data_IF_353045544690
#
_entry.id   IF_353045544690
#
_cell.length_a   1.000
_cell.length_b   1.000
_cell.length_c   1.000
_cell.angle_alpha   90.00
_cell.angle_beta   90.00
_cell.angle_gamma   90.00
#
_symmetry.space_group_name_H-M   'P 1'
#
loop_
_entity.id
_entity.type
_entity.pdbx_description
1 polymer ?
#
# COMPACT_ATOMS: atom_id res chain seq x y z
N UNK A 1 -20.36 0.04 26.98
CA UNK A 1 -20.13 1.53 25.98
C UNK A 1 -18.67 1.67 25.15
N UNK A 2 -17.85 1.20 26.01
CA UNK A 2 -16.36 0.78 25.74
C UNK A 2 -16.58 -0.53 24.65
N UNK A 3 -16.43 -1.62 24.93
CA UNK A 3 -16.44 -2.54 24.94
C UNK A 3 -16.84 -2.75 23.20
N UNK A 4 -17.86 -1.95 23.01
CA UNK A 4 -19.09 -1.96 22.06
C UNK A 4 -17.96 -0.85 21.00
N UNK A 5 -17.91 -0.04 21.02
CA UNK A 5 -16.53 1.03 20.33
C UNK A 5 -15.41 -0.35 19.69
N UNK A 6 -14.65 -0.82 20.66
CA UNK A 6 -13.60 -1.51 20.19
C UNK A 6 -13.58 -2.51 19.55
N UNK A 7 -15.04 -3.45 19.73
CA UNK A 7 -15.04 -4.54 18.75
C UNK A 7 -15.43 -3.88 17.01
N UNK A 8 -15.79 -2.59 17.27
CA UNK A 8 -16.20 -2.00 15.67
C UNK A 8 -14.95 -1.21 15.36
N UNK A 9 -14.18 -0.93 16.17
CA UNK A 9 -12.84 -0.55 15.70
C UNK A 9 -12.09 -1.57 15.36
N UNK A 10 -12.05 -2.40 16.15
CA UNK A 10 -11.39 -3.55 15.79
C UNK A 10 -11.60 -4.72 13.69
N UNK A 11 -13.00 -4.69 14.16
CA UNK A 11 -13.54 -4.90 13.08
C UNK A 11 -13.37 -4.10 11.53
N UNK A 12 -13.43 -3.13 11.75
CA UNK A 12 -12.71 -1.75 10.85
C UNK A 12 -10.91 -2.14 10.29
N UNK A 13 -10.23 -2.37 10.98
CA UNK A 13 -9.00 -2.80 11.20
C UNK A 13 -8.76 -3.91 10.41
N UNK A 14 -9.66 -5.07 10.49
CA UNK A 14 -9.36 -6.47 10.04
C UNK A 14 -10.01 -6.47 8.77
N UNK A 15 -11.02 -5.93 8.59
CA UNK A 15 -11.91 -5.73 7.15
C UNK A 15 -11.22 -4.72 5.98
N UNK A 16 -11.38 -3.40 6.33
CA UNK A 16 -10.85 -2.07 5.61
C UNK A 16 -8.94 -2.25 5.69
N UNK A 17 -8.30 -2.40 6.43
CA UNK A 17 -7.12 -2.10 6.80
C UNK A 17 -6.18 -3.42 6.61
N UNK A 18 -6.53 -4.00 6.03
CA UNK A 18 -6.06 -5.60 5.48
C UNK A 18 -4.49 -4.52 5.12
N UNK A 19 -3.23 -5.42 5.37
CA UNK A 19 -2.15 -5.53 4.93
C UNK A 19 -1.92 -4.86 3.43
N UNK A 20 -2.60 -6.29 2.61
CA UNK A 20 -2.78 -5.83 1.34
C UNK A 20 -3.12 -4.68 1.23
N UNK A 21 -4.38 -3.82 1.50
CA UNK A 21 -4.82 -2.85 1.45
C UNK A 21 -4.11 -1.10 1.39
N UNK A 22 -3.03 -1.44 2.75
CA UNK A 22 -2.11 -0.08 2.55
C UNK A 22 -1.14 -0.39 1.79
N UNK A 23 -0.53 -1.59 1.38
CA UNK A 23 0.32 -1.70 0.36
C UNK A 23 -0.09 -1.35 -1.53
N UNK A 24 -1.29 -1.58 -1.53
CA UNK A 24 -2.29 -1.44 -2.28
C UNK A 24 -2.66 0.26 -2.84
N UNK A 25 -2.59 0.78 -1.45
CA UNK A 25 -2.96 2.45 -1.51
C UNK A 25 -1.42 2.90 -1.82
N UNK A 26 -0.32 2.48 -1.12
CA UNK A 26 0.83 3.21 -1.06
C UNK A 26 0.97 3.15 -2.58
N UNK A 27 0.82 2.04 -3.70
CA UNK A 27 0.86 1.89 -4.98
C UNK A 27 0.11 2.80 -5.56
N UNK A 28 -0.95 2.75 -4.90
CA UNK A 28 -2.09 3.74 -5.67
C UNK A 28 -2.07 5.44 -6.13
N UNK A 29 -1.05 5.92 -4.94
CA UNK A 29 -1.02 7.15 -4.76
C UNK A 29 0.03 7.97 -5.38
N UNK A 30 0.96 7.37 -5.54
CA UNK A 30 2.59 7.53 -6.86
C UNK A 30 1.72 7.47 -7.99
N UNK A 31 1.13 6.61 -8.68
CA UNK A 31 0.60 6.81 -9.69
C UNK A 31 -0.41 7.53 -10.19
N UNK A 32 -1.57 7.37 -9.53
CA UNK A 32 -2.12 8.74 -9.57
C UNK A 32 -1.68 10.31 -9.86
N UNK A 33 -1.07 10.17 -8.84
CA UNK A 33 0.06 11.51 -8.50
C UNK A 33 0.26 11.62 -9.80
N UNK A 34 1.48 10.68 -10.51
CA UNK A 34 2.42 11.03 -11.27
C UNK A 34 1.33 11.72 -13.00
N UNK A 35 0.29 11.16 -13.02
CA UNK A 35 -0.87 11.58 -13.99
C UNK A 35 -0.85 13.50 -14.15
N UNK A 36 -0.36 14.14 -12.96
CA UNK A 36 -0.60 15.40 -13.02
C UNK A 36 0.74 16.10 -13.04
N UNK A 37 1.37 15.27 -13.18
CA UNK A 37 3.08 15.63 -13.88
C UNK A 37 3.31 16.32 -15.18
N UNK A 38 3.26 17.82 -15.09
CA UNK A 38 3.18 18.69 -16.52
C UNK A 38 4.36 18.83 -17.29
N UNK A 39 5.51 17.61 -16.55
CA UNK A 39 6.68 17.68 -17.06
C UNK A 39 7.06 16.59 -17.06
N UNK A 40 8.17 15.94 -17.98
CA UNK A 40 8.63 14.31 -18.54
C UNK A 40 9.47 14.12 -17.42
N UNK A 41 9.99 13.73 -16.39
CA UNK A 41 10.24 12.88 -15.28
C UNK A 41 11.78 12.45 -16.03
N UNK A 42 12.80 12.83 -15.39
CA UNK A 42 14.22 12.25 -16.08
C UNK A 42 14.63 12.17 -14.76
N UNK A 43 15.49 11.19 -14.65
CA UNK A 43 17.00 10.96 -13.69
C UNK A 43 17.55 11.85 -13.57
N UNK A 44 18.12 12.40 -12.52
CA UNK A 44 18.95 13.48 -12.48
C UNK A 44 20.25 12.92 -12.18
N UNK A 45 20.93 13.92 -12.36
CA UNK A 45 22.76 13.59 -12.48
C UNK A 45 23.16 12.56 -11.10
N UNK A 46 23.57 11.90 -11.10
CA UNK A 46 24.15 11.16 -9.45
C UNK A 46 23.46 10.57 -8.74
N UNK A 47 22.10 10.16 -9.17
CA UNK A 47 21.24 9.23 -8.91
C UNK A 47 21.64 7.85 -8.85
N UNK A 48 22.16 7.28 -7.58
CA UNK A 48 22.17 5.99 -7.59
C UNK A 48 21.08 4.77 -7.82
N UNK A 49 21.26 4.32 -8.72
CA UNK A 49 20.42 3.09 -9.30
C UNK A 49 20.01 2.03 -8.31
N UNK A 50 18.54 2.14 -8.05
CA UNK A 50 17.89 0.69 -7.56
C UNK A 50 17.63 -0.44 -8.40
N UNK A 51 18.77 -1.55 -7.77
CA UNK A 51 18.19 -2.58 -8.16
C UNK A 51 17.39 -3.41 -7.58
N UNK A 52 16.26 -4.41 -8.82
CA UNK A 52 15.35 -5.10 -7.86
C UNK A 52 15.83 -5.85 -6.72
N UNK A 53 16.74 -6.28 -6.72
CA UNK A 53 17.66 -7.37 -5.98
C UNK A 53 18.97 -6.65 -4.71
N UNK A 54 18.00 -5.26 -4.24
CA UNK A 54 18.65 -4.38 -3.00
C UNK A 54 19.67 -5.35 -2.62
N UNK A 55 19.64 -6.21 -1.38
CA UNK A 55 20.30 -7.11 -1.21
C UNK A 55 21.22 -7.61 -1.24
N UNK A 56 20.96 -8.47 -3.05
CA UNK A 56 21.90 -8.96 -3.73
C UNK A 56 23.03 -8.28 -4.11
N UNK A 57 22.61 -7.06 -4.67
CA UNK A 57 23.07 -6.28 -5.48
C UNK A 57 24.87 -5.46 -4.71
N UNK A 58 24.32 -5.63 -3.38
CA UNK A 58 25.01 -4.79 -2.39
C UNK A 58 25.98 -6.03 -1.60
N UNK A 59 25.60 -7.20 -2.19
CA UNK A 59 26.72 -8.64 -1.76
C UNK A 59 27.86 -8.70 -2.97
N UNK A 60 29.02 -9.01 -2.33
CA UNK A 60 29.95 -9.42 -2.94
C UNK A 60 30.01 -10.93 -4.26
N UNK A 61 30.85 -10.94 -4.93
CA UNK A 61 30.64 -12.44 -5.84
C UNK A 61 30.58 -14.06 -4.79
N UNK A 62 29.69 -14.25 -5.14
CA UNK A 62 29.70 -15.42 -4.29
C UNK A 62 28.32 -16.68 -3.98
N UNK A 63 28.71 -17.41 -3.26
CA UNK A 63 27.58 -18.50 -2.53
C UNK A 63 26.53 -17.22 -2.38
N UNK A 64 27.07 -16.14 -0.95
CA UNK A 64 25.78 -14.99 -0.45
C UNK A 64 24.76 -14.79 -1.71
N UNK A 65 25.67 -13.71 -2.47
CA UNK A 65 24.86 -13.49 -3.43
C UNK A 65 23.93 -14.58 -4.11
N UNK A 66 24.80 -15.70 -4.73
CA UNK A 66 23.51 -16.82 -4.77
C UNK A 66 22.18 -17.09 -4.06
N UNK A 67 22.90 -17.23 -2.62
CA UNK A 67 21.75 -17.61 -1.84
C UNK A 67 20.44 -16.65 -1.95
N UNK A 68 21.45 -15.26 -1.59
CA UNK A 68 20.45 -13.72 -1.75
C UNK A 68 19.23 -14.10 -2.98
N UNK A 69 20.06 -13.70 -4.04
CA UNK A 69 19.34 -14.21 -5.55
C UNK A 69 17.66 -15.54 -5.63
N UNK A 70 18.40 -16.47 -5.06
CA UNK A 70 17.01 -17.75 -4.74
C UNK A 70 16.27 -17.38 -3.82
N UNK A 71 16.40 -16.80 -2.63
CA UNK A 71 15.62 -16.29 -1.73
C UNK A 71 14.67 -15.36 -1.86
N UNK A 72 14.81 -14.77 -2.95
CA UNK A 72 14.26 -13.20 -3.71
C UNK A 72 12.52 -14.27 -3.99
N UNK A 73 11.19 -13.39 -3.50
CA UNK A 73 10.31 -13.83 -4.37
C UNK A 73 9.85 -13.85 -5.88
N UNK A 74 10.23 -14.81 -6.04
CA UNK A 74 9.79 -14.87 -7.53
C UNK A 74 8.27 -14.35 -7.76
N UNK A 75 7.96 -14.44 -6.90
CA UNK A 75 6.13 -13.89 -7.57
C UNK A 75 5.97 -12.28 -7.49
N UNK A 76 6.00 -11.64 -8.36
CA UNK A 76 5.80 -9.93 -8.51
C UNK A 76 4.52 -10.29 -7.49
N UNK A 77 4.17 -8.82 -7.21
CA UNK A 77 2.62 -8.41 -6.89
C UNK A 77 1.65 -8.75 -8.18
N UNK A 78 0.45 -8.76 -8.06
CA UNK A 78 -0.52 -9.17 -9.15
C UNK A 78 -0.48 -7.46 -9.38
N UNK A 79 0.25 -7.39 -11.02
CA UNK A 79 0.11 -6.68 -11.70
C UNK A 79 -1.28 -5.54 -12.10
N UNK A 80 -2.52 -6.50 -11.43
CA UNK A 80 -3.35 -5.75 -11.77
C UNK A 80 -4.10 -4.84 -10.53
N UNK A 81 -3.69 -3.30 -10.90
CA UNK A 81 -4.37 -2.73 -9.75
C UNK A 81 -5.77 -3.16 -9.31
N UNK A 82 -5.54 -3.13 -7.93
CA UNK A 82 -6.66 -3.60 -7.01
C UNK A 82 -7.67 -2.28 -6.78
N UNK A 83 -9.08 -2.49 -7.41
CA UNK A 83 -9.31 -1.64 -7.26
C UNK A 83 -9.65 0.09 -7.34
N UNK A 84 -10.79 0.65 -7.70
CA UNK A 84 -10.52 2.39 -7.20
C UNK A 84 -9.98 2.87 -6.00
N UNK A 85 -9.71 3.76 -6.07
CA UNK A 85 -9.43 4.47 -4.77
C UNK A 85 -11.16 4.34 -3.47
N UNK A 86 -11.42 4.25 -2.67
CA UNK A 86 -12.24 4.28 -1.95
C UNK A 86 -12.65 5.56 -1.76
N UNK A 87 -13.95 6.13 -2.08
CA UNK A 87 -14.26 7.46 -1.67
C UNK A 87 -13.33 8.21 -1.01
N UNK A 88 -12.85 9.38 -0.74
CA UNK A 88 -12.46 11.00 0.15
C UNK A 88 -13.42 10.52 0.91
N UNK A 89 -12.69 9.79 2.54
CA UNK A 89 -13.50 10.03 3.43
C UNK A 89 -14.19 11.43 3.71
N UNK A 90 -15.25 11.26 3.95
CA UNK A 90 -16.11 12.72 4.18
C UNK A 90 -16.79 12.78 5.21
N UNK A 91 -16.41 13.00 6.34
CA UNK A 91 -16.77 13.79 7.53
C UNK A 91 -18.11 14.19 7.54
N UNK A 92 -18.92 12.93 7.99
CA UNK A 92 -20.54 13.36 8.19
C UNK A 92 -21.33 12.99 7.64
N UNK A 93 -20.98 12.45 6.41
CA UNK A 93 -22.38 11.55 5.83
C UNK A 93 -22.18 9.73 6.22
N UNK A 94 -21.48 9.14 6.16
CA UNK A 94 -20.98 7.81 6.31
C UNK A 94 -21.41 7.30 7.91
N UNK A 95 -21.20 8.57 8.48
CA UNK A 95 -21.42 8.57 9.87
C UNK A 95 -22.81 8.28 10.14
N UNK A 96 -23.70 8.93 9.58
CA UNK A 96 -25.08 9.01 9.41
C UNK A 96 -25.74 8.06 8.96
N UNK A 97 -25.47 7.36 8.59
CA UNK A 97 -25.94 6.05 7.67
C UNK A 97 -26.00 4.65 8.22
N UNK A 98 -25.15 5.06 9.13
CA UNK A 98 -25.03 3.61 10.07
C UNK A 98 -24.94 3.27 11.04
N UNK A 99 -25.20 4.87 11.56
CA UNK A 99 -25.87 5.75 13.27
C UNK A 99 -27.40 5.27 13.29
N UNK A 100 -28.14 3.97 12.41
CA UNK A 100 -29.21 4.15 13.34
C UNK A 100 -29.55 4.58 14.24
N UNK A 101 -29.71 5.32 15.22
CA UNK A 101 -30.22 6.03 16.28
C UNK A 101 -30.81 4.83 17.09
N UNK A 102 -30.72 4.29 18.01
CA UNK A 102 -31.30 3.24 19.21
C UNK A 102 -32.39 4.30 19.57
N UNK A 103 -33.89 3.28 19.18
CA UNK A 103 -35.08 3.76 19.59
C UNK A 103 -34.85 3.72 20.74
N UNK A 104 -35.29 4.37 21.85
CA UNK A 104 -35.66 3.83 22.90
C UNK A 104 -36.80 3.23 23.49
#
# INVERSE_FOLDING_TARGET
MAQAIGKIASAFIQEELKTGSAYEYMFLLPNEYAKLLKFKPQVPDGAAGMCSEILACSAEHGLERKFMIESFVKKSPPTTCPATMPPPFKPGVDFVHHYKKPEV
#
